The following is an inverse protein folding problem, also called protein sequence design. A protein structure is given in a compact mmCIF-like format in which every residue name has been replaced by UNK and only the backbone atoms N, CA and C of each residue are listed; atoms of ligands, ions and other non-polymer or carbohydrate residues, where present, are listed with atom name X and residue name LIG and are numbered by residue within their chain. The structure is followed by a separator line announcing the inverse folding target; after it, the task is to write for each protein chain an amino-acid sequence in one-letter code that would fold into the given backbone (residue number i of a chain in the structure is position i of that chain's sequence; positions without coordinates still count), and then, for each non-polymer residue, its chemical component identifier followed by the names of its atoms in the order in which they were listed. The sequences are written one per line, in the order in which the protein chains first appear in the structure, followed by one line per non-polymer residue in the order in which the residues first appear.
data_IF_315751075707
#
_entry.id   IF_315751075707
#
_cell.length_a   1.000
_cell.length_b   1.000
_cell.length_c   1.000
_cell.angle_alpha   90.00
_cell.angle_beta   90.00
_cell.angle_gamma   90.00
#
_symmetry.space_group_name_H-M   'P 1'
#
loop_
_entity.id
_entity.type
_entity.pdbx_description
1 polymer ?
#
# COMPACT_ATOMS: atom_id res chain seq x y z
N UNK A 1 -5.80 -1.32 9.07
CA UNK A 1 -5.21 -1.92 8.45
C UNK A 1 -6.31 -2.62 7.56
N UNK A 2 -6.94 -3.68 8.18
CA UNK A 2 -8.24 -4.22 7.48
C UNK A 2 -9.77 -2.92 6.72
N UNK A 3 -10.04 -2.14 7.26
CA UNK A 3 -10.70 -1.26 6.79
C UNK A 3 -9.85 -0.42 5.64
N UNK A 4 -9.14 0.25 6.03
CA UNK A 4 -8.31 1.25 4.85
C UNK A 4 -8.01 0.13 3.93
N UNK A 5 -7.50 -1.16 3.61
CA UNK A 5 -7.55 -2.10 2.79
C UNK A 5 -8.85 -2.35 1.83
N UNK A 6 -10.14 -2.37 2.59
CA UNK A 6 -11.27 -2.54 1.99
C UNK A 6 -11.51 -1.27 1.26
N UNK A 7 -11.44 0.11 1.73
CA UNK A 7 -11.53 1.20 1.47
C UNK A 7 -10.88 1.58 0.30
N UNK A 8 -9.46 1.11 0.11
CA UNK A 8 -8.94 0.79 -0.99
C UNK A 8 -9.14 -0.13 -2.54
N UNK A 9 -10.08 -0.95 -1.84
CA UNK A 9 -10.27 -1.79 -2.73
C UNK A 9 -11.59 -1.34 -3.15
N UNK A 10 -12.60 -0.78 -2.45
CA UNK A 10 -13.98 -0.32 -2.97
C UNK A 10 -13.43 1.23 -3.90
N UNK A 11 -12.15 1.65 -4.04
CA UNK A 11 -12.07 2.17 -4.95
C UNK A 11 -11.10 2.18 -6.31
N UNK A 12 -11.36 0.49 -6.37
CA UNK A 12 -10.39 -0.15 -7.61
C UNK A 12 -8.94 0.16 -7.27
N UNK A 13 -7.85 0.47 -5.76
CA UNK A 13 -6.58 0.84 -5.99
C UNK A 13 -6.40 -0.47 -4.77
N UNK A 14 -6.50 -1.71 -5.37
CA UNK A 14 -5.95 -3.07 -4.57
C UNK A 14 -5.05 -3.70 -5.48
N UNK A 15 -4.66 -2.91 -6.38
CA UNK A 15 -3.77 -3.59 -7.51
C UNK A 15 -2.24 -3.48 -6.54
N UNK A 16 -0.70 -4.30 -7.22
CA UNK A 16 0.25 -4.25 -6.74
C UNK A 16 0.86 -3.18 -6.16
N UNK A 17 0.95 -1.94 -7.41
CA UNK A 17 1.15 -0.87 -7.43
C UNK A 17 0.48 -0.13 -6.57
N UNK A 18 -0.68 -0.10 -6.68
CA UNK A 18 -1.62 0.93 -5.27
C UNK A 18 -1.19 0.21 -3.56
N UNK A 19 -0.67 -0.83 -3.57
CA UNK A 19 -0.58 -1.28 -2.27
C UNK A 19 1.12 -0.78 -2.14
N UNK A 20 1.87 -1.27 -3.04
CA UNK A 20 3.58 -0.72 -2.74
C UNK A 20 3.04 0.50 -2.47
N UNK A 21 2.52 1.23 -2.96
CA UNK A 21 2.90 2.67 -3.10
C UNK A 21 2.64 3.72 -1.41
N UNK A 22 1.26 2.76 -1.08
CA UNK A 22 0.80 2.91 -0.07
C UNK A 22 1.51 2.65 1.41
N UNK A 23 2.51 1.29 1.10
CA UNK A 23 2.81 0.90 2.14
C UNK A 23 4.19 1.97 1.65
N UNK A 24 5.16 2.73 0.80
CA UNK A 24 5.89 3.84 0.91
C UNK A 24 4.99 4.63 1.61
N UNK A 25 4.20 5.33 1.16
CA UNK A 25 3.62 7.00 1.56
C UNK A 25 3.62 6.40 3.25
N UNK A 26 3.31 5.39 3.79
CA UNK A 26 3.26 4.95 5.24
C UNK A 26 4.38 4.86 5.73
N UNK A 27 5.64 4.76 5.02
CA UNK A 27 6.58 4.73 5.75
C UNK A 27 7.01 2.89 5.98
N UNK A 28 6.33 2.22 5.87
CA UNK A 28 6.35 0.82 5.83
C UNK A 28 7.34 0.20 5.24
N UNK A 29 7.72 0.09 4.11
CA UNK A 29 8.64 0.02 3.53
C UNK A 29 9.70 1.33 3.40
N UNK A 30 10.94 1.67 3.10
CA UNK A 30 11.38 2.12 2.81
C UNK A 30 11.78 3.02 1.18
N UNK A 31 11.64 4.33 0.66
CA UNK A 31 11.56 4.69 -0.65
C UNK A 31 12.58 4.30 -1.41
N UNK A 32 13.00 3.20 -0.93
CA UNK A 32 14.12 2.77 -2.17
C UNK A 32 13.38 1.75 -3.28
N UNK A 33 14.29 1.20 -4.23
CA UNK A 33 14.13 0.32 -5.46
C UNK A 33 14.21 -1.04 -4.83
N UNK A 34 15.37 -0.95 -3.32
CA UNK A 34 15.14 -2.35 -3.15
C UNK A 34 14.23 -2.74 -2.31
N UNK A 35 13.68 -2.14 -1.38
CA UNK A 35 12.18 -2.18 -0.51
C UNK A 35 11.30 -2.65 -1.30
N UNK A 36 11.19 -1.75 -2.66
CA UNK A 36 9.41 -1.80 -3.44
C UNK A 36 10.19 -2.91 -4.40
N UNK A 37 11.53 -3.79 -5.05
CA UNK A 37 11.89 -4.89 -5.76
C UNK A 37 11.03 -6.03 -4.40
N UNK A 38 11.43 -5.71 -2.91
CA UNK A 38 11.51 -7.00 -2.32
C UNK A 38 9.79 -7.02 -2.19
N UNK A 39 9.41 -5.82 -1.76
CA UNK A 39 7.48 -5.97 -1.46
C UNK A 39 6.75 -5.87 -2.72
N UNK A 40 7.42 -6.24 -3.97
CA UNK A 40 6.89 -6.28 -5.51
C UNK A 40 7.07 -7.91 -5.82
N UNK A 41 8.22 -8.74 -5.53
CA UNK A 41 8.37 -10.05 -5.41
C UNK A 41 7.28 -10.85 -4.21
N UNK A 42 7.04 -10.14 -3.32
CA UNK A 42 6.23 -10.54 -1.90
C UNK A 42 4.83 -10.39 -2.84
N UNK A 43 4.22 -9.82 -3.78
CA UNK A 43 3.48 -9.41 -4.82
C UNK A 43 3.26 -10.21 -6.01
N UNK A 44 4.48 -10.51 -6.55
CA UNK A 44 4.75 -11.62 -7.37
C UNK A 44 3.48 -12.91 -7.76
N UNK A 45 3.83 -12.84 -6.70
CA UNK A 45 2.89 -14.78 -6.29
C UNK A 45 1.42 -14.33 -6.15
N UNK A 46 0.77 -12.91 -6.82
CA UNK A 46 -0.23 -12.80 -6.06
C UNK A 46 -0.74 -13.42 -7.44
N UNK A 47 -2.00 -14.13 -8.08
CA UNK A 47 -2.67 -14.24 -8.96
C UNK A 47 -3.12 -13.50 -9.61
N UNK A 48 -3.61 -12.69 -8.95
CA UNK A 48 -4.06 -10.78 -9.36
C UNK A 48 -3.39 -10.19 -9.28
N UNK A 49 -2.51 -9.24 -10.20
CA UNK A 49 -1.38 -8.27 -10.09
C UNK A 49 -2.47 -6.82 -10.03
N UNK A 50 -3.95 -6.89 -9.59
CA UNK A 50 -4.54 -5.82 -10.33
C UNK A 50 -5.52 -5.96 -9.16
N UNK A 51 -5.78 -7.29 -8.46
CA UNK A 51 -6.87 -7.27 -7.54
C UNK A 51 -5.88 -8.07 -6.03
N UNK A 52 -4.94 -7.72 -5.50
CA UNK A 52 -4.47 -8.00 -4.29
C UNK A 52 -5.73 -8.68 -3.70
N UNK A 53 -5.52 -10.29 -2.57
CA UNK A 53 -6.31 -10.26 -1.69
C UNK A 53 -5.81 -9.78 -0.20
N UNK A 54 -7.01 -9.32 0.24
CA UNK A 54 -6.05 -8.92 2.14
C UNK A 54 -5.36 -9.90 2.48
N UNK A 55 -5.69 -11.24 2.66
CA UNK A 55 -4.58 -12.55 2.73
C UNK A 55 -3.10 -12.19 2.24
N UNK A 56 -2.97 -12.04 0.88
CA UNK A 56 -1.75 -11.78 0.60
C UNK A 56 -1.04 -10.13 0.47
N UNK A 57 -2.03 -9.55 1.25
CA UNK A 57 -1.25 -8.30 1.68
C UNK A 57 -0.70 -8.60 2.81
N UNK A 58 -1.77 -9.15 4.00
CA UNK A 58 -1.02 -9.80 5.46
C UNK A 58 0.25 -10.28 5.07
N UNK A 59 0.33 -11.43 4.06
CA UNK A 59 1.22 -11.97 4.03
C UNK A 59 2.69 -10.99 3.69
N UNK A 60 2.43 -10.70 2.89
CA UNK A 60 3.28 -9.14 2.43
C UNK A 60 4.42 -8.83 3.42
N UNK A 61 2.81 -8.00 4.07
CA UNK A 61 3.36 -6.95 5.39
C UNK A 61 4.15 -7.79 6.78
N UNK A 62 3.43 -9.14 7.06
CA UNK A 62 4.28 -9.80 7.72
C UNK A 62 6.02 -10.57 7.71
N UNK A 63 6.42 -10.55 5.95
CA UNK A 63 7.42 -11.03 5.52
C UNK A 63 8.25 -9.30 5.85
N UNK A 64 7.51 -8.22 5.51
CA UNK A 64 8.07 -6.77 5.86
C UNK A 64 8.58 -6.63 6.80
N UNK A 65 7.64 -6.88 7.90
CA UNK A 65 7.70 -6.51 9.27
C UNK A 65 8.87 -7.72 9.86
N UNK A 66 8.63 -8.90 9.57
CA UNK A 66 10.56 -9.62 9.87
C UNK A 66 11.35 -9.46 9.34
N UNK A 67 11.40 -8.88 8.44
CA UNK A 67 12.72 -8.52 7.75
C UNK A 67 13.31 -6.94 8.29
N UNK A 68 12.40 -6.28 8.69
CA UNK A 68 12.54 -4.97 9.24
C UNK A 68 12.62 -5.06 10.78
N UNK A 69 12.41 -6.32 11.44
CA UNK A 69 12.52 -6.04 12.64
C UNK A 69 11.18 -5.65 13.56
N UNK A 70 10.14 -5.37 12.70
CA UNK A 70 9.19 -4.75 13.31
C UNK A 70 7.86 -5.46 13.97
N UNK A 71 6.98 -4.99 14.27
CA UNK A 71 5.42 -5.43 14.94
C UNK A 71 4.77 -5.17 13.54
N UNK A 72 4.46 -6.01 13.03
CA UNK A 72 3.39 -6.37 11.77
C UNK A 72 1.99 -5.46 12.21
N UNK A 73 1.70 -5.28 13.67
CA UNK A 73 0.46 -4.74 14.06
C UNK A 73 0.99 -2.91 14.15
N UNK A 74 2.06 -3.08 14.00
CA UNK A 74 2.36 -1.26 14.45
C UNK A 74 3.08 -0.83 12.81
N UNK A 75 3.30 -1.94 11.76
CA UNK A 75 3.08 -1.10 10.60
C UNK A 75 1.63 -1.17 9.89
N UNK A 76 0.61 -1.83 10.60
CA UNK A 76 -0.38 -2.58 10.05
C UNK A 76 -1.81 -0.97 10.75
N UNK A 77 -1.17 -0.22 11.49
CA UNK A 77 -1.49 0.71 12.51
C UNK A 77 -0.94 2.06 11.90
N UNK A 78 0.65 2.16 11.29
CA UNK A 78 1.15 3.08 10.27
C UNK A 78 0.05 3.28 9.08
N UNK A 79 -0.32 1.89 8.42
CA UNK A 79 -1.00 1.50 7.40
C UNK A 79 -1.98 2.38 7.34
N UNK A 80 -3.14 2.11 8.31
CA UNK A 80 -4.21 2.65 8.74
C UNK A 80 -4.41 3.77 8.97
N UNK A 81 -3.62 4.30 9.84
CA UNK A 81 -3.02 6.05 9.82
C UNK A 81 -2.55 6.95 8.44
N UNK A 82 -2.21 6.32 7.43
CA UNK A 82 -1.89 6.96 6.57
C UNK A 82 -3.06 6.70 5.33
N UNK A 83 -3.69 5.55 5.84
CA UNK A 83 -4.59 5.35 4.72
C UNK A 83 -5.77 6.91 4.45
N UNK A 84 -6.44 6.82 6.15
CA UNK A 84 -7.07 8.21 6.43
C UNK A 84 -6.20 9.72 5.89
N UNK A 85 -4.86 9.85 6.35
CA UNK A 85 -3.97 10.96 5.52
C UNK A 85 -4.52 11.08 4.03
N UNK A 86 -4.28 9.73 3.11
CA UNK A 86 -4.37 9.48 1.98
C UNK A 86 -5.91 9.48 1.37
N UNK A 87 -6.71 8.72 1.90
CA UNK A 87 -8.31 9.24 2.14
C UNK A 87 -8.49 10.95 2.05
N UNK A 88 -7.95 11.53 2.72
CA UNK A 88 -8.28 12.99 3.21
C UNK A 88 -7.80 13.67 1.73
N UNK A 89 -6.69 13.14 1.82
CA UNK A 89 -5.51 13.82 0.60
C UNK A 89 -6.75 13.61 -0.68
N UNK A 90 -7.41 12.41 -1.01
CA UNK A 90 -7.65 12.25 -1.89
C UNK A 90 -9.37 12.80 -2.10
N UNK A 91 -9.98 13.08 -0.78
CA UNK A 91 -11.35 13.17 -0.58
C UNK A 91 -10.90 14.99 -1.04
N UNK A 92 -10.26 15.88 0.06
CA UNK A 92 -9.71 17.41 -0.24
C UNK A 92 -9.16 17.88 -1.46
N UNK A 93 -9.00 16.82 -2.71
CA UNK A 93 -8.80 17.53 -3.96
C UNK A 93 -9.34 16.35 -4.86
N UNK A 94 -10.61 16.22 -5.26
CA UNK A 94 -11.24 15.60 -6.19
C UNK A 94 -10.43 15.58 -7.74
N UNK A 95 -10.15 17.33 -8.07
CA UNK A 95 -9.43 17.53 -9.07
C UNK A 95 -7.74 17.58 -9.40
N UNK A 96 -7.17 17.32 -7.94
CA UNK A 96 -5.71 17.35 -7.74
C UNK A 96 -4.83 16.31 -7.20
N UNK A 97 -5.70 16.03 -6.41
CA UNK A 97 -5.50 14.74 -5.15
C UNK A 97 -5.19 13.17 -6.07
N UNK A 98 -6.09 13.36 -6.59
CA UNK A 98 -6.33 12.05 -7.80
C UNK A 98 -5.15 12.14 -8.67
N UNK A 99 -5.22 13.28 -9.11
CA UNK A 99 -4.07 13.39 -10.49
C UNK A 99 -2.99 13.21 -9.83
N UNK A 100 -2.32 14.02 -8.73
CA UNK A 100 -1.26 13.88 -8.03
C UNK A 100 -0.83 12.40 -8.05
N UNK A 101 -1.78 11.65 -7.24
CA UNK A 101 -1.69 10.19 -6.76
C UNK A 101 -1.32 9.62 -8.22
N UNK A 102 -2.20 9.51 -9.56
CA UNK A 102 -1.69 8.77 -10.94
C UNK A 102 -1.12 9.47 -11.63
N UNK A 103 -0.64 10.95 -11.39
CA UNK A 103 0.74 11.32 -11.93
C UNK A 103 1.87 10.68 -11.69
N UNK A 104 2.17 10.33 -10.44
CA UNK A 104 3.31 9.72 -9.60
C UNK A 104 3.08 8.13 -9.89
N UNK A 105 1.98 7.50 -10.20
CA UNK A 105 1.85 6.46 -11.16
C UNK A 105 2.04 6.06 -12.31
N UNK A 106 2.14 7.06 -12.90
CA UNK A 106 2.27 6.64 -14.72
C UNK A 106 3.95 7.85 -15.36
N UNK A 107 4.62 7.69 -14.34
CA UNK A 107 6.01 8.03 -14.99
C UNK A 107 6.57 7.22 -14.83
#
# INVERSE_FOLDING_TARGET
MEKAFEEMKQRGKNDVDSLLQWMKDSKVIENTKEAEKKARLLFEDAVNKNNVELEKFKQALEKIATQQKKSVEDLAKTLAAESERMLHKLSAGVSAGVEAFTKEFKK
#
